data_IF_432322535514
#
_entry.id   IF_432322535514
#
_cell.length_a   1.000
_cell.length_b   1.000
_cell.length_c   1.000
_cell.angle_alpha   90.00
_cell.angle_beta   90.00
_cell.angle_gamma   90.00
#
_symmetry.space_group_name_H-M   'P 1'
#
loop_
_entity.id
_entity.type
_entity.pdbx_description
1 polymer ?
#
# COMPACT_ATOMS: atom_id res chain seq x y z
N UNK A 1 18.92 -18.85 37.78
CA UNK A 1 18.57 -19.55 36.07
C UNK A 1 17.84 -18.98 35.61
N UNK A 2 18.70 -18.43 34.56
CA UNK A 2 17.65 -17.21 33.34
C UNK A 2 16.41 -17.71 32.84
N UNK A 3 15.54 -17.28 32.95
CA UNK A 3 14.65 -16.11 31.75
C UNK A 3 13.66 -17.47 30.69
N UNK A 4 12.73 -17.71 30.65
CA UNK A 4 11.61 -17.51 29.63
C UNK A 4 10.52 -16.32 29.92
N UNK A 5 10.81 -15.39 28.85
CA UNK A 5 9.54 -13.91 29.01
C UNK A 5 8.65 -14.67 27.77
N UNK A 6 7.39 -15.16 27.95
CA UNK A 6 6.78 -15.41 26.84
C UNK A 6 6.32 -13.33 26.59
N UNK A 7 6.34 -13.43 25.51
CA UNK A 7 6.72 -12.03 24.46
C UNK A 7 4.68 -12.47 24.26
N UNK A 8 3.77 -11.43 24.92
CA UNK A 8 2.28 -11.21 24.24
C UNK A 8 2.66 -11.18 23.15
N UNK A 9 1.39 -11.68 22.13
CA UNK A 9 0.78 -11.76 20.84
C UNK A 9 1.30 -10.16 20.53
N UNK A 10 0.54 -8.89 21.08
CA UNK A 10 0.29 -7.48 20.75
C UNK A 10 1.79 -6.91 19.71
N UNK A 11 2.61 -7.88 20.81
CA UNK A 11 4.00 -7.42 19.92
C UNK A 11 4.56 -8.02 18.72
N UNK A 12 3.72 -9.38 18.22
CA UNK A 12 4.28 -9.94 17.17
C UNK A 12 3.40 -9.31 15.87
N UNK A 13 1.79 -8.56 16.43
CA UNK A 13 1.17 -7.76 14.95
C UNK A 13 2.11 -6.97 15.32
N UNK A 14 2.36 -5.75 16.21
CA UNK A 14 3.21 -4.86 15.98
C UNK A 14 4.27 -4.87 15.23
N UNK A 15 5.13 -6.05 15.00
CA UNK A 15 6.34 -6.56 14.31
C UNK A 15 6.11 -6.38 13.03
N UNK A 16 4.27 -7.37 12.79
CA UNK A 16 4.12 -7.61 11.82
C UNK A 16 4.07 -6.28 10.78
N UNK A 17 3.37 -5.11 11.37
CA UNK A 17 2.91 -4.29 11.13
C UNK A 17 4.13 -3.43 10.77
N UNK A 18 5.19 -3.51 11.37
CA UNK A 18 6.47 -2.90 11.49
C UNK A 18 6.83 -2.92 9.86
N UNK A 19 7.30 -4.35 9.66
CA UNK A 19 7.92 -4.91 8.52
C UNK A 19 6.60 -4.70 7.37
N UNK A 20 5.41 -4.67 7.29
CA UNK A 20 4.76 -4.13 5.95
C UNK A 20 4.89 -3.02 5.25
N UNK A 21 5.32 -2.01 6.80
CA UNK A 21 5.91 -0.58 6.24
C UNK A 21 7.21 -0.26 4.87
N UNK A 22 8.02 -1.76 5.18
CA UNK A 22 9.08 -2.58 4.09
C UNK A 22 9.32 -3.23 3.23
N UNK A 23 7.75 -3.64 2.99
CA UNK A 23 7.55 -4.50 1.98
C UNK A 23 7.89 -3.79 0.39
N UNK A 24 8.92 -4.50 -0.10
CA UNK A 24 9.60 -4.66 -1.53
C UNK A 24 8.09 -4.57 -2.37
N UNK A 25 7.19 -3.83 -3.12
CA UNK A 25 6.15 -3.61 -4.10
C UNK A 25 6.75 -4.63 -5.19
N UNK A 26 6.15 -5.85 -5.40
CA UNK A 26 6.59 -6.34 -6.79
C UNK A 26 6.55 -5.26 -8.04
N UNK A 27 7.90 -5.64 -8.77
CA UNK A 27 8.09 -4.81 -9.87
C UNK A 27 6.36 -4.91 -10.95
N UNK A 28 6.18 -6.11 -10.88
CA UNK A 28 4.68 -6.35 -11.44
C UNK A 28 3.55 -5.63 -11.16
N UNK A 29 3.25 -5.08 -9.50
CA UNK A 29 2.06 -4.07 -9.41
C UNK A 29 2.14 -2.92 -10.32
N UNK A 30 3.78 -2.41 -10.74
CA UNK A 30 3.42 -1.37 -10.85
C UNK A 30 3.51 -1.57 -12.62
N UNK A 31 3.59 -2.21 -13.53
CA UNK A 31 3.63 -2.82 -14.69
C UNK A 31 2.12 -3.27 -14.80
N UNK A 32 1.44 -3.91 -14.43
CA UNK A 32 0.14 -3.91 -14.24
C UNK A 32 -0.90 -2.34 -14.42
N UNK A 33 -0.38 -1.67 -13.25
CA UNK A 33 -1.02 -0.79 -12.63
C UNK A 33 -1.01 0.43 -13.90
N UNK A 34 0.45 0.60 -14.57
CA UNK A 34 1.24 1.21 -15.70
C UNK A 34 -0.03 1.23 -16.94
N UNK A 35 -0.65 -0.45 -17.13
CA UNK A 35 -1.01 -1.35 -18.32
C UNK A 35 -2.75 -1.06 -18.21
N UNK A 36 -2.75 -0.80 -17.24
CA UNK A 36 -4.66 -0.01 -17.14
C UNK A 36 -4.73 1.47 -16.73
N UNK A 37 -3.95 1.95 -16.45
CA UNK A 37 -3.95 3.10 -15.98
C UNK A 37 -3.73 4.35 -17.49
N UNK A 38 -3.01 3.48 -18.91
CA UNK A 38 -3.17 3.69 -20.15
C UNK A 38 -4.40 3.56 -20.69
N UNK A 39 -5.18 2.67 -20.38
CA UNK A 39 -6.57 2.34 -20.87
C UNK A 39 -7.37 3.31 -21.06
N UNK A 40 -8.08 3.84 -21.92
CA UNK A 40 -9.70 4.88 -21.60
C UNK A 40 -10.81 4.85 -20.74
N UNK A 41 -10.92 2.95 -21.17
CA UNK A 41 -11.90 2.15 -20.07
C UNK A 41 -11.88 2.11 -18.99
N UNK A 42 -10.50 2.11 -18.15
CA UNK A 42 -10.39 1.81 -16.97
C UNK A 42 -11.20 2.19 -15.67
N UNK A 43 -11.80 1.27 -15.11
CA UNK A 43 -12.50 1.48 -13.81
C UNK A 43 -11.97 1.32 -12.28
N UNK A 44 -12.23 2.14 -11.62
CA UNK A 44 -11.76 2.06 -10.60
C UNK A 44 -12.02 0.47 -9.51
N UNK A 45 -12.58 -0.21 -10.32
CA UNK A 45 -12.91 -1.60 -9.40
C UNK A 45 -11.62 -2.12 -9.96
N UNK A 46 -10.61 -2.04 -11.23
CA UNK A 46 -9.68 -2.84 -11.88
C UNK A 46 -8.78 -2.40 -11.53
N UNK A 47 -8.34 -0.89 -11.15
CA UNK A 47 -7.18 -0.09 -10.13
C UNK A 47 -7.20 -1.08 -8.92
N UNK A 48 -8.67 -1.22 -8.28
CA UNK A 48 -8.82 -1.53 -6.84
C UNK A 48 -8.25 -2.83 -6.98
N UNK A 49 -8.49 -3.76 -7.43
CA UNK A 49 -8.67 -5.14 -7.35
C UNK A 49 -6.83 -5.55 -7.55
N UNK A 50 -6.25 -4.68 -8.47
CA UNK A 50 -4.49 -4.75 -8.83
C UNK A 50 -4.25 -4.42 -7.46
N UNK A 51 -4.13 -3.21 -6.76
CA UNK A 51 -4.10 -2.70 -5.60
C UNK A 51 -4.03 -3.78 -4.54
N UNK A 52 -5.28 -4.46 -4.72
CA UNK A 52 -5.55 -5.30 -3.32
C UNK A 52 -4.94 -6.80 -3.74
N UNK A 53 -3.91 -7.16 -4.59
CA UNK A 53 -3.18 -8.28 -4.79
C UNK A 53 -1.90 -8.15 -4.00
N UNK A 54 -1.39 -6.85 -3.65
CA UNK A 54 -0.18 -6.36 -2.78
C UNK A 54 -0.73 -5.96 -1.63
N UNK A 55 -0.74 -6.50 -0.30
CA UNK A 55 -0.68 -5.67 0.94
C UNK A 55 0.00 -4.32 1.30
N UNK A 56 1.35 -4.36 0.16
CA UNK A 56 2.35 -3.52 1.09
C UNK A 56 1.21 -1.97 0.61
N UNK A 57 0.67 -2.36 -0.72
CA UNK A 57 0.09 -1.33 -1.56
C UNK A 57 -1.07 -1.01 -1.34
N UNK A 58 -1.79 -1.97 -0.78
CA UNK A 58 -3.23 -1.86 -0.16
C UNK A 58 -2.65 -0.77 1.46
N UNK A 59 -2.01 -0.92 1.94
CA UNK A 59 -1.53 -0.10 2.89
C UNK A 59 -0.84 1.24 2.96
N UNK A 60 -0.57 1.38 2.01
CA UNK A 60 0.11 2.55 1.70
C UNK A 60 -1.44 3.57 1.04
N UNK A 61 -2.35 2.78 0.42
CA UNK A 61 -2.91 3.73 0.08
C UNK A 61 -4.28 3.84 0.95
N UNK A 62 -4.64 3.11 2.13
CA UNK A 62 -5.18 3.14 3.03
C UNK A 62 -5.09 4.51 4.05
N UNK A 63 -3.39 4.22 4.04
CA UNK A 63 -2.63 4.72 4.72
C UNK A 63 -2.56 6.89 4.20
N UNK A 64 -2.52 6.89 2.80
CA UNK A 64 -2.87 8.20 2.26
C UNK A 64 -3.90 8.75 2.49
N UNK A 65 -4.79 8.15 1.91
CA UNK A 65 -6.29 8.18 2.15
C UNK A 65 -7.03 8.50 4.19
N UNK A 66 -6.17 8.06 4.63
CA UNK A 66 -7.17 8.55 5.91
C UNK A 66 -5.63 9.16 6.78
N UNK A 67 -4.74 9.91 6.09
CA UNK A 67 -4.21 11.04 6.51
C UNK A 67 -5.04 12.57 6.43
N UNK A 68 -4.37 13.38 7.35
CA UNK A 68 -5.03 14.70 7.34
C UNK A 68 -4.88 15.34 6.17
N UNK A 69 -4.06 14.69 5.26
CA UNK A 69 -4.05 15.64 4.13
C UNK A 69 -5.74 15.24 3.42
N UNK A 70 -6.08 14.64 3.56
CA UNK A 70 -7.79 14.14 3.09
C UNK A 70 -9.06 14.71 4.11
N UNK A 71 -8.44 14.67 5.41
CA UNK A 71 -9.38 15.35 6.45
C UNK A 71 -10.57 14.81 6.39
N UNK A 72 -10.61 13.66 6.48
CA UNK A 72 -12.01 12.51 6.64
C UNK A 72 -12.50 12.38 7.93
N UNK A 73 -13.62 12.12 8.60
CA UNK A 73 -14.44 11.97 9.44
C UNK A 73 -14.19 11.03 10.31
N UNK A 74 -14.20 10.02 9.36
CA UNK A 74 -13.97 8.56 9.45
C UNK A 74 -13.23 7.62 8.56
N UNK A 75 -12.19 6.85 9.24
CA UNK A 75 -11.55 6.04 9.12
C UNK A 75 -11.72 5.03 7.38
N UNK A 76 -11.37 4.90 6.85
CA UNK A 76 -11.43 4.13 5.29
C UNK A 76 -10.72 2.82 5.72
N UNK A 77 -11.64 1.69 5.36
CA UNK A 77 -10.99 0.80 5.37
C UNK A 77 -10.48 -0.69 4.04
N UNK A 78 -11.67 0.01 2.80
CA UNK A 78 -11.40 -0.03 1.66
C UNK A 78 -10.80 0.55 0.87
N UNK A 79 -9.92 -0.66 0.01
CA UNK A 79 -8.89 -0.04 -0.97
C UNK A 79 -9.92 0.25 -2.22
N UNK A 80 -11.26 -0.05 -2.69
CA UNK A 80 -11.84 0.18 -3.69
C UNK A 80 -12.64 1.74 -3.14
N UNK A 81 -12.63 2.10 -2.10
CA UNK A 81 -13.75 2.94 -1.82
C UNK A 81 -12.27 4.46 -1.21
N UNK A 82 -10.82 4.01 -0.83
CA UNK A 82 -9.84 4.56 -1.30
C UNK A 82 -9.59 4.96 -2.70
N UNK A 83 -9.55 4.41 -3.47
CA UNK A 83 -8.92 5.23 -4.46
C UNK A 83 -10.25 5.60 -5.37
N UNK A 84 -11.35 5.78 -4.83
CA UNK A 84 -12.12 6.73 -4.62
C UNK A 84 -12.47 8.05 -4.51
N UNK A 85 -11.75 7.97 -3.23
CA UNK A 85 -11.75 9.08 -2.89
C UNK A 85 -10.68 9.91 -3.38
N UNK A 86 -9.14 9.45 -3.41
CA UNK A 86 -7.97 10.19 -3.56
C UNK A 86 -7.79 10.02 -5.14
N UNK A 87 -8.41 9.42 -6.06
CA UNK A 87 -8.85 9.64 -7.10
C UNK A 87 -7.47 8.80 -8.02
N UNK A 88 -7.65 8.76 -9.44
CA UNK A 88 -6.25 7.67 -10.44
C UNK A 88 -4.83 8.22 -9.88
N UNK A 89 -5.12 9.95 -10.37
CA UNK A 89 -3.59 10.18 -10.26
C UNK A 89 -3.06 10.14 -9.35
N UNK A 90 -3.73 10.02 -8.42
CA UNK A 90 -2.92 9.95 -7.16
C UNK A 90 -2.58 8.74 -6.80
N UNK A 91 -3.58 7.43 -7.20
CA UNK A 91 -2.66 6.36 -7.08
C UNK A 91 -1.86 5.95 -7.90
N UNK A 92 -1.75 6.35 -9.04
CA UNK A 92 -0.61 6.80 -10.22
C UNK A 92 0.43 6.99 -9.66
N UNK A 93 0.85 8.08 -8.93
CA UNK A 93 1.64 8.97 -7.87
C UNK A 93 2.13 7.84 -7.11
N UNK A 94 1.59 7.33 -6.58
CA UNK A 94 1.68 6.82 -5.01
C UNK A 94 2.65 5.03 -5.25
N UNK A 95 2.08 5.04 -6.47
CA UNK A 95 2.54 3.62 -7.14
C UNK A 95 3.72 3.91 -7.52
N UNK A 96 4.09 4.93 -8.42
CA UNK A 96 5.90 5.62 -9.15
C UNK A 96 6.35 5.97 -7.59
N UNK A 97 6.28 6.52 -7.17
CA UNK A 97 7.14 6.86 -5.46
C UNK A 97 7.38 5.82 -4.52
N UNK A 98 6.72 4.26 -4.55
CA UNK A 98 6.68 3.48 -4.44
C UNK A 98 7.94 2.49 -5.03
N UNK A 99 7.70 2.28 -6.48
CA UNK A 99 8.40 1.67 -7.30
C UNK A 99 9.90 2.00 -7.40
N UNK A 100 9.69 3.49 -6.88
CA UNK A 100 11.14 4.11 -7.01
C UNK A 100 11.86 4.00 -5.80
N UNK A 101 11.07 4.21 -4.75
CA UNK A 101 11.75 3.30 -3.31
C UNK A 101 12.30 1.95 -3.26
N UNK A 102 11.22 1.45 -4.12
CA UNK A 102 12.45 -0.24 -4.14
C UNK A 102 13.27 -0.09 -4.28
N UNK A 103 13.70 0.39 -5.79
CA UNK A 103 14.96 0.31 -6.47
C UNK A 103 15.99 0.97 -5.64
N UNK A 104 16.10 1.89 -4.71
CA UNK A 104 17.01 2.28 -4.09
C UNK A 104 17.07 1.47 -2.60
N UNK A 105 15.99 0.55 -2.35
CA UNK A 105 16.31 -0.19 -1.37
C UNK A 105 16.82 -1.16 -2.08
N UNK A 106 17.00 -2.13 -3.31
CA UNK A 106 17.55 -2.97 -4.26
C UNK A 106 18.86 -2.78 -4.52
N UNK A 107 19.05 -2.08 -4.74
CA UNK A 107 20.58 -1.36 -4.66
C UNK A 107 21.27 -1.43 -3.62
N UNK A 108 21.00 -1.47 -2.09
CA UNK A 108 21.93 -1.48 -1.13
C UNK A 108 21.91 -2.66 -0.70
N UNK A 109 21.52 -3.87 -1.17
CA UNK A 109 21.73 -5.40 -1.29
C UNK A 109 22.77 -6.06 -1.88
#
# INVERSE_FOLDING_TARGET
MTTSTTAAPENRVKQLIGNIRNLPTPPIVFEQIQKVINKPETSVGDIASILSEDPAMSVKVLKLTNSAFYGLQREIDSVKHAVMIIGLEAVKNLVLSASVLNMFKADQS
#
